data_IF_636789570830
#
_entry.id   IF_636789570830
#
_cell.length_a   1.000
_cell.length_b   1.000
_cell.length_c   1.000
_cell.angle_alpha   90.00
_cell.angle_beta   90.00
_cell.angle_gamma   90.00
#
_symmetry.space_group_name_H-M   'P 1'
#
loop_
_entity.id
_entity.type
_entity.pdbx_description
1 polymer ?
#
# COMPACT_ATOMS: atom_id res chain seq x y z
N UNK A 1 15.86 -18.23 -3.75
CA UNK A 1 15.09 -17.34 -2.99
C UNK A 1 15.75 -15.83 -3.44
N UNK A 2 14.38 -15.68 -4.06
CA UNK A 2 14.79 -13.90 -4.73
C UNK A 2 14.61 -13.35 -4.00
N UNK A 3 15.52 -11.67 -4.35
CA UNK A 3 15.34 -10.46 -3.01
C UNK A 3 14.22 -10.16 -2.81
N UNK A 4 13.08 -10.35 -3.62
CA UNK A 4 12.04 -10.11 -3.17
C UNK A 4 10.95 -10.77 -2.48
N UNK A 5 11.48 -12.12 -2.29
CA UNK A 5 11.41 -13.13 -1.20
C UNK A 5 11.58 -13.07 0.14
N UNK A 6 13.42 -13.00 0.04
CA UNK A 6 14.01 -12.15 1.23
C UNK A 6 13.36 -11.31 1.89
N UNK A 7 13.42 -9.79 1.17
CA UNK A 7 12.89 -9.07 2.21
C UNK A 7 10.92 -8.72 2.41
N UNK A 8 10.46 -10.23 1.59
CA UNK A 8 9.14 -10.18 2.29
C UNK A 8 8.93 -10.89 3.61
N UNK A 9 9.95 -11.85 3.41
CA UNK A 9 9.91 -12.81 4.85
C UNK A 9 10.52 -12.08 5.92
N UNK A 10 11.23 -10.99 5.86
CA UNK A 10 11.75 -10.30 7.05
C UNK A 10 10.66 -8.81 7.14
N UNK A 11 10.32 -8.84 6.66
CA UNK A 11 9.19 -6.95 6.58
C UNK A 11 8.04 -7.61 7.68
N UNK A 12 7.47 -6.58 8.18
CA UNK A 12 6.47 -6.27 9.37
C UNK A 12 5.01 -6.91 9.04
N UNK A 13 4.35 -7.67 9.71
CA UNK A 13 2.82 -7.21 9.58
C UNK A 13 2.58 -5.59 9.71
N UNK A 14 0.91 -5.18 9.46
CA UNK A 14 0.63 -3.79 9.90
C UNK A 14 0.77 -3.60 11.09
N UNK A 15 0.28 -4.53 11.97
CA UNK A 15 0.30 -4.06 13.29
C UNK A 15 1.55 -3.82 14.06
N UNK A 16 2.47 -4.73 13.64
CA UNK A 16 3.94 -4.61 13.98
C UNK A 16 4.63 -3.30 13.60
N UNK A 17 3.92 -2.83 12.53
CA UNK A 17 4.73 -1.50 11.36
C UNK A 17 4.32 -0.81 12.42
N UNK A 18 3.15 -0.56 12.64
CA UNK A 18 2.49 0.85 13.48
C UNK A 18 2.83 0.42 14.74
N UNK A 19 3.07 -0.39 15.43
CA UNK A 19 4.05 -0.46 16.68
C UNK A 19 4.95 0.02 16.84
N UNK A 20 6.08 0.48 15.78
CA UNK A 20 7.23 1.11 15.84
C UNK A 20 7.06 2.47 16.19
N UNK A 21 6.05 3.05 16.11
CA UNK A 21 5.71 4.84 15.56
C UNK A 21 5.66 5.26 17.04
N UNK A 22 5.94 6.49 17.30
CA UNK A 22 5.73 7.78 18.39
C UNK A 22 3.71 7.48 18.75
N UNK A 23 3.73 7.46 19.72
CA UNK A 23 1.73 7.68 20.29
C UNK A 23 1.01 8.50 19.61
N UNK A 24 1.48 9.73 18.77
CA UNK A 24 1.09 10.43 18.29
C UNK A 24 0.88 9.84 16.57
N UNK A 25 1.93 9.40 16.07
CA UNK A 25 2.15 8.88 14.75
C UNK A 25 0.88 7.52 15.12
N UNK A 26 0.84 6.54 15.69
CA UNK A 26 0.01 5.74 16.12
C UNK A 26 -1.26 6.07 15.77
N UNK A 27 -1.97 7.61 16.90
CA UNK A 27 -2.73 7.93 16.57
C UNK A 27 -3.58 8.07 15.21
N UNK A 28 -2.31 9.14 14.80
CA UNK A 28 -2.84 9.94 13.68
C UNK A 28 -2.87 8.49 12.49
N UNK A 29 -2.24 7.70 12.71
CA UNK A 29 -2.93 6.64 11.28
C UNK A 29 -3.83 5.99 12.11
N UNK A 30 -4.46 5.62 13.42
CA UNK A 30 -6.16 4.99 13.50
C UNK A 30 -6.60 6.04 13.04
N UNK A 31 -6.43 7.62 12.81
CA UNK A 31 -7.56 8.97 13.09
C UNK A 31 -7.81 8.16 10.85
N UNK A 32 -6.99 7.83 10.59
CA UNK A 32 -7.35 7.51 9.13
C UNK A 32 -7.52 6.10 8.96
N UNK A 33 -7.35 5.07 9.94
CA UNK A 33 -8.00 3.95 9.73
C UNK A 33 -9.68 4.32 10.10
N UNK A 34 -10.33 4.97 10.94
CA UNK A 34 -11.58 5.50 11.40
C UNK A 34 -12.15 6.31 10.21
N UNK A 35 -11.42 7.04 10.17
CA UNK A 35 -11.96 7.45 8.23
C UNK A 35 -12.44 6.71 7.44
N UNK A 36 -11.05 5.95 7.11
CA UNK A 36 -11.58 5.04 5.79
C UNK A 36 -12.60 4.00 6.08
N UNK A 37 -12.93 3.52 7.53
CA UNK A 37 -13.83 2.58 8.11
C UNK A 37 -14.96 3.04 7.80
N UNK A 38 -15.57 4.68 7.52
CA UNK A 38 -16.63 5.31 7.04
C UNK A 38 -16.93 5.43 5.82
N UNK A 39 -15.91 5.21 5.13
CA UNK A 39 -16.60 5.23 3.73
C UNK A 39 -16.72 3.83 3.04
N UNK A 40 -17.48 2.85 3.83
CA UNK A 40 -17.47 1.76 3.35
C UNK A 40 -18.05 0.85 2.23
N UNK A 41 -19.18 1.97 1.29
CA UNK A 41 -19.26 2.06 -0.14
C UNK A 41 -18.50 2.13 -0.92
N UNK A 42 -17.57 3.26 -1.04
CA UNK A 42 -16.11 3.28 -2.11
C UNK A 42 -15.54 2.16 -1.23
N UNK A 43 -15.00 1.69 -0.53
CA UNK A 43 -14.00 0.50 -0.53
C UNK A 43 -14.20 -0.44 -0.95
N UNK A 44 -15.87 -1.04 -1.18
CA UNK A 44 -16.22 -2.05 -1.49
C UNK A 44 -16.45 -2.16 -3.29
N UNK A 45 -16.58 -0.75 -3.52
CA UNK A 45 -16.38 -0.47 -5.28
C UNK A 45 -15.31 -0.77 -5.23
N UNK A 46 -13.87 -0.50 -4.59
CA UNK A 46 -12.99 -0.34 -5.02
C UNK A 46 -12.04 -1.63 -5.29
N UNK A 47 -12.76 -2.63 -3.83
CA UNK A 47 -12.01 -4.19 -3.68
C UNK A 47 -13.00 -5.17 -4.62
N UNK A 48 -13.85 -4.18 -5.60
CA UNK A 48 -14.79 -5.28 -6.76
C UNK A 48 -13.94 -6.16 -8.20
N UNK A 49 -12.52 -5.08 -8.42
CA UNK A 49 -12.33 -5.82 -9.37
C UNK A 49 -11.14 -6.74 -9.13
N UNK A 50 -10.75 -7.10 -7.71
CA UNK A 50 -9.78 -8.20 -7.52
C UNK A 50 -10.36 -9.02 -6.64
N UNK A 51 -12.00 -9.04 -6.17
CA UNK A 51 -12.66 -10.15 -5.64
C UNK A 51 -12.30 -11.53 -6.18
N UNK A 52 -11.92 -12.36 -7.32
CA UNK A 52 -11.97 -13.41 -7.72
C UNK A 52 -10.74 -13.92 -7.79
N UNK A 53 -9.53 -13.07 -7.18
CA UNK A 53 -8.26 -13.08 -7.15
C UNK A 53 -7.56 -14.20 -6.87
N UNK A 54 -6.62 -15.45 -7.50
CA UNK A 54 -6.25 -16.58 -7.02
C UNK A 54 -5.41 -16.54 -5.50
N UNK A 55 -4.80 -17.24 -4.79
CA UNK A 55 -4.05 -17.22 -3.63
C UNK A 55 -2.64 -16.70 -4.55
N UNK A 56 -1.68 -16.14 -2.68
CA UNK A 56 -0.59 -16.36 -3.28
C UNK A 56 -0.25 -14.94 -3.59
N UNK A 57 -0.87 -13.88 -3.93
CA UNK A 57 -0.40 -12.40 -4.12
C UNK A 57 0.05 -11.83 -3.09
N UNK A 58 1.10 -10.75 -2.71
CA UNK A 58 1.97 -10.05 -2.22
C UNK A 58 1.77 -9.00 -2.30
N UNK A 59 1.96 -7.90 -1.22
CA UNK A 59 1.95 -6.82 -1.20
C UNK A 59 3.11 -6.12 -0.71
N UNK A 60 4.38 -6.40 -0.83
CA UNK A 60 5.73 -5.92 -0.55
C UNK A 60 5.85 -3.93 -0.62
N UNK A 61 5.28 -3.41 0.77
CA UNK A 61 5.59 -2.04 0.86
C UNK A 61 6.83 -1.39 1.98
N UNK A 62 7.12 -0.17 1.46
CA UNK A 62 8.25 0.36 2.04
C UNK A 62 7.83 1.19 2.67
N UNK A 63 8.00 1.64 3.91
CA UNK A 63 7.28 2.43 5.19
C UNK A 63 7.71 2.98 5.70
N UNK A 64 7.28 3.99 5.97
CA UNK A 64 7.90 4.75 7.63
C UNK A 64 6.81 5.44 8.40
N UNK A 65 7.24 5.31 9.94
CA UNK A 65 6.03 5.94 10.46
C UNK A 65 6.14 7.71 10.94
N UNK A 66 7.31 8.33 10.76
CA UNK A 66 7.85 9.09 10.00
C UNK A 66 6.50 9.95 9.16
N UNK A 67 6.19 9.28 8.05
CA UNK A 67 5.46 9.79 6.28
C UNK A 67 4.11 9.80 6.80
N UNK A 68 3.72 11.37 6.00
CA UNK A 68 2.24 11.77 6.17
C UNK A 68 1.19 10.80 5.09
N UNK A 69 2.39 10.71 4.31
CA UNK A 69 1.86 9.73 3.19
C UNK A 69 1.46 7.97 3.37
N UNK A 70 2.39 7.71 4.01
CA UNK A 70 2.48 6.58 4.51
C UNK A 70 1.11 6.05 5.84
N UNK A 71 0.74 7.25 6.75
CA UNK A 71 -0.16 7.24 7.39
C UNK A 71 -1.85 7.38 6.54
N UNK A 72 -2.08 7.75 5.75
CA UNK A 72 -3.38 7.63 4.51
C UNK A 72 -3.06 6.32 3.45
N UNK A 73 -1.77 6.14 3.30
CA UNK A 73 -2.22 4.57 2.29
C UNK A 73 -1.71 3.57 3.13
N UNK A 74 -1.48 3.47 3.95
CA UNK A 74 -0.61 2.17 4.74
C UNK A 74 -2.39 1.55 5.20
N UNK A 75 -3.05 2.22 5.51
CA UNK A 75 -4.84 1.76 6.46
C UNK A 75 -5.32 0.84 5.08
N UNK A 76 -5.57 1.62 3.94
CA UNK A 76 -6.13 0.86 3.00
C UNK A 76 -5.35 -0.08 2.39
N UNK A 77 -4.20 -0.17 2.47
CA UNK A 77 -3.43 -1.49 1.74
C UNK A 77 -3.66 -2.86 3.04
N UNK A 78 -3.53 -2.13 3.74
CA UNK A 78 -4.04 -3.42 5.15
C UNK A 78 -5.03 -3.23 5.22
N UNK A 79 -6.27 -2.66 5.08
CA UNK A 79 -7.46 -3.11 4.99
C UNK A 79 -7.82 -4.17 3.53
N UNK A 80 -7.05 -3.69 2.27
CA UNK A 80 -7.37 -4.97 0.95
C UNK A 80 -6.61 -5.96 1.33
N UNK A 81 -5.46 -6.14 2.11
CA UNK A 81 -4.87 -7.48 2.13
C UNK A 81 -5.64 -8.19 3.86
N UNK A 82 -6.49 -7.18 4.86
CA UNK A 82 -7.71 -8.42 5.28
C UNK A 82 -8.79 -8.60 4.69
N UNK A 83 -9.02 -8.37 3.31
CA UNK A 83 -10.43 -8.61 2.86
C UNK A 83 -9.87 -9.22 1.28
N UNK A 84 -8.90 -9.88 0.72
CA UNK A 84 -8.52 -10.01 -0.34
C UNK A 84 -7.29 -11.25 -0.03
N UNK A 85 -6.89 -12.76 -0.94
CA UNK A 85 -6.30 -13.39 -0.39
C UNK A 85 -4.81 -12.79 -0.78
N UNK A 86 -4.31 -11.65 -0.27
CA UNK A 86 -2.75 -11.11 -0.40
C UNK A 86 -2.33 -10.92 0.99
N UNK A 87 -1.08 -11.52 0.80
CA UNK A 87 -0.44 -11.18 2.06
C UNK A 87 0.58 -9.79 2.19
N UNK A 88 0.71 -9.07 3.07
CA UNK A 88 1.05 -8.17 3.27
C UNK A 88 2.63 -8.22 4.26
N UNK A 89 3.91 -7.47 3.75
CA UNK A 89 4.62 -7.60 4.28
C UNK A 89 5.43 -6.17 3.97
N UNK A 90 5.56 -5.24 5.71
CA UNK A 90 6.11 -3.82 5.35
C UNK A 90 7.80 -3.86 5.62
N UNK A 91 8.49 -3.69 4.67
CA UNK A 91 10.13 -2.94 5.57
C UNK A 91 9.98 -0.95 5.35
N UNK A 92 11.48 -1.07 5.45
CA UNK A 92 12.22 0.22 5.98
C UNK A 92 12.15 0.72 4.54
N UNK A 93 12.01 1.95 4.41
CA UNK A 93 12.88 3.10 3.30
C UNK A 93 14.06 2.17 3.00
N UNK A 94 14.89 2.14 4.26
CA UNK A 94 16.62 1.75 3.88
C UNK A 94 16.49 0.57 3.59
N UNK A 95 15.68 -0.60 3.78
CA UNK A 95 15.95 -2.26 3.42
C UNK A 95 14.99 -1.86 2.11
N UNK A 96 14.45 -1.19 1.46
CA UNK A 96 14.00 -1.38 0.05
C UNK A 96 14.75 -0.54 -1.41
N UNK A 97 16.34 -0.40 -0.10
CA UNK A 97 17.23 -0.22 -1.47
C UNK A 97 17.20 -0.67 -2.47
N UNK A 98 17.24 -2.12 -2.56
CA UNK A 98 17.55 -2.80 -3.76
C UNK A 98 16.44 -2.53 -4.44
N UNK A 99 15.34 -2.62 -4.77
CA UNK A 99 14.27 -1.77 -5.52
C UNK A 99 14.97 -0.51 -6.41
N UNK A 100 15.71 -0.43 -6.32
CA UNK A 100 16.37 0.55 -7.31
C UNK A 100 16.64 -0.26 -8.66
N UNK A 101 17.54 -1.09 -8.24
CA UNK A 101 18.04 -1.86 -9.34
C UNK A 101 16.98 -3.13 -9.92
N UNK A 102 16.35 -3.29 -9.08
CA UNK A 102 14.80 -4.44 -9.06
C UNK A 102 14.27 -3.94 -10.21
N UNK A 103 14.24 -2.75 -10.04
CA UNK A 103 12.80 -1.95 -10.79
C UNK A 103 13.15 -0.79 -11.46
N UNK A 104 14.40 -0.84 -11.74
CA UNK A 104 14.89 0.02 -12.82
C UNK A 104 14.22 1.88 -11.96
N UNK A 105 14.23 1.89 -10.96
CA UNK A 105 13.50 3.41 -10.67
C UNK A 105 14.91 3.82 -10.44
N UNK A 106 14.67 5.27 -10.51
CA UNK A 106 15.44 6.84 -9.58
C UNK A 106 15.94 6.29 -8.30
N UNK A 107 14.83 6.21 -7.40
CA UNK A 107 14.63 6.62 -6.15
C UNK A 107 12.94 5.74 -5.34
N UNK A 108 13.57 5.35 -3.89
CA UNK A 108 12.29 4.87 -2.88
C UNK A 108 11.58 5.75 -2.69
N UNK A 109 10.29 6.28 -3.02
CA UNK A 109 9.58 7.53 -3.05
C UNK A 109 8.38 6.66 -1.92
N UNK A 110 8.13 7.03 -0.63
CA UNK A 110 7.39 6.03 -0.04
C UNK A 110 5.74 6.79 -0.11
N UNK A 111 5.15 6.18 0.98
CA UNK A 111 5.10 4.82 0.61
C UNK A 111 5.21 4.24 -0.56
N UNK A 112 5.70 3.09 -0.76
CA UNK A 112 6.16 1.94 -1.64
C UNK A 112 5.67 0.69 -2.15
N UNK A 113 4.85 0.43 -2.96
CA UNK A 113 4.36 -0.87 -2.79
C UNK A 113 4.44 -1.82 -3.83
N UNK A 114 5.10 -2.70 -4.12
CA UNK A 114 5.17 -3.76 -5.08
C UNK A 114 4.14 -4.71 -5.21
N UNK A 115 3.71 -4.96 -6.24
CA UNK A 115 2.83 -6.24 -6.05
C UNK A 115 3.04 -7.64 -7.07
N UNK A 116 3.34 -8.02 -6.41
CA UNK A 116 3.74 -10.11 -6.46
C UNK A 116 3.18 -10.32 -6.58
N UNK A 117 3.34 -11.43 -7.73
CA UNK A 117 2.70 -12.81 -7.77
C UNK A 117 2.85 -14.00 -6.64
N UNK A 118 1.90 -15.03 -7.05
CA UNK A 118 2.52 -16.26 -6.30
C UNK A 118 4.48 -16.41 -6.85
N UNK A 119 4.83 -16.28 -7.34
CA UNK A 119 5.99 -16.63 -7.94
C UNK A 119 7.19 -15.34 -7.32
N UNK A 120 6.74 -14.49 -6.90
CA UNK A 120 7.53 -13.06 -6.45
C UNK A 120 7.82 -12.42 -7.51
N UNK A 121 7.23 -12.52 -8.50
CA UNK A 121 7.62 -11.64 -9.93
C UNK A 121 6.81 -10.41 -9.61
N UNK A 122 7.34 -9.07 -9.47
CA UNK A 122 6.53 -8.01 -9.78
C UNK A 122 5.58 -7.77 -10.78
N UNK A 123 4.30 -7.84 -10.53
CA UNK A 123 2.79 -7.57 -11.56
C UNK A 123 2.59 -5.89 -11.79
N UNK A 124 2.96 -4.78 -10.60
CA UNK A 124 2.43 -3.41 -10.76
C UNK A 124 3.16 -3.16 -9.45
N UNK A 125 3.45 -0.99 -9.36
CA UNK A 125 3.77 -0.29 -8.15
C UNK A 125 2.59 0.15 -7.89
N UNK A 126 2.80 0.57 -6.92
CA UNK A 126 2.10 2.00 -6.35
C UNK A 126 3.48 2.86 -5.47
N UNK A 127 3.29 3.98 -5.77
CA UNK A 127 3.96 4.81 -5.42
C UNK A 127 3.98 6.20 -4.98
N UNK A 128 3.98 6.56 -3.84
CA UNK A 128 3.35 7.77 -3.08
C UNK A 128 2.06 8.22 -2.61
N UNK A 129 1.36 8.15 -3.79
CA UNK A 129 0.22 8.02 -3.45
C UNK A 129 -1.04 7.82 -4.90
N UNK A 130 -2.34 7.65 -4.96
CA UNK A 130 -3.00 7.06 -5.63
C UNK A 130 -2.93 8.40 -6.88
N UNK A 131 -3.25 7.21 -8.09
CA UNK A 131 -3.55 7.85 -9.59
C UNK A 131 -4.13 8.69 -9.63
N UNK A 132 -5.35 9.26 -8.90
CA UNK A 132 -6.26 10.63 -9.52
C UNK A 132 -5.29 12.19 -8.55
N UNK A 133 -4.75 11.37 -7.65
CA UNK A 133 -3.83 12.45 -7.33
C UNK A 133 -2.38 12.67 -8.03
N UNK A 134 -2.05 11.96 -8.50
CA UNK A 134 -0.54 12.13 -9.38
C UNK A 134 -0.90 12.62 -10.54
N UNK A 135 -1.78 12.65 -11.36
CA UNK A 135 -2.66 12.47 -12.52
C UNK A 135 -3.51 14.08 -12.30
N UNK A 136 -4.00 14.34 -11.08
CA UNK A 136 -4.94 16.12 -11.04
C UNK A 136 -3.83 16.67 -10.69
N UNK A 137 -4.61 17.85 -10.17
CA UNK A 137 -4.22 19.22 -9.54
C UNK A 137 -4.36 19.29 -8.14
N UNK A 138 -4.49 20.32 -7.84
CA UNK A 138 -4.57 20.91 -6.74
C UNK A 138 -5.45 20.62 -5.90
N UNK A 139 -6.70 20.45 -6.35
CA UNK A 139 -8.23 19.86 -6.28
C UNK A 139 -8.32 18.65 -5.39
N UNK A 140 -7.34 17.71 -6.02
CA UNK A 140 -7.53 16.23 -5.86
C UNK A 140 -6.30 16.38 -4.74
N UNK A 141 -5.30 16.76 -5.00
CA UNK A 141 -4.18 16.67 -4.06
C UNK A 141 -4.85 17.22 -2.53
N UNK A 142 -5.50 18.44 -2.29
CA UNK A 142 -6.37 19.23 -1.18
C UNK A 142 -7.63 17.70 -0.67
N UNK A 143 -8.52 16.98 -2.00
CA UNK A 143 -9.22 16.27 -1.31
C UNK A 143 -8.40 15.06 -0.85
N UNK A 144 -7.37 14.29 -1.41
CA UNK A 144 -6.17 13.54 -0.60
C UNK A 144 -5.63 13.61 0.88
N UNK A 145 -5.49 15.19 0.97
CA UNK A 145 -5.13 15.86 2.19
C UNK A 145 -5.97 15.94 3.35
N UNK A 146 -7.57 15.65 2.96
CA UNK A 146 -8.60 15.54 4.01
C UNK A 146 -8.31 13.96 4.26
N UNK A 147 -8.29 13.42 3.30
CA UNK A 147 -8.63 11.57 3.17
C UNK A 147 -9.49 11.80 2.85
N UNK A 148 -10.15 12.17 1.37
CA UNK A 148 -11.67 12.20 0.65
C UNK A 148 -11.26 10.70 -0.76
N UNK A 149 -9.93 10.81 -0.67
CA UNK A 149 -9.41 9.87 -1.78
C UNK A 149 -8.60 8.57 -1.16
N UNK A 150 -9.02 8.01 0.39
CA UNK A 150 -8.56 6.69 1.06
C UNK A 150 -8.88 5.61 0.15
N UNK A 151 -9.83 5.31 -0.47
CA UNK A 151 -10.25 4.20 -1.36
C UNK A 151 -9.81 3.98 -2.60
N UNK A 152 -9.37 5.24 -3.02
CA UNK A 152 -8.50 5.09 -4.33
C UNK A 152 -7.12 4.29 -3.87
N UNK A 153 -6.17 4.51 -3.12
CA UNK A 153 -5.52 3.29 -3.16
C UNK A 153 -5.69 2.14 -2.69
N UNK A 154 -6.90 1.63 -2.62
CA UNK A 154 -7.07 0.19 -2.86
C UNK A 154 -7.42 0.14 -4.23
N UNK A 155 -8.32 0.80 -4.64
CA UNK A 155 -8.68 0.80 -6.24
C UNK A 155 -7.33 0.89 -7.60
N UNK A 156 -6.48 1.79 -7.00
CA UNK A 156 -4.95 1.38 -7.89
C UNK A 156 -4.36 0.04 -7.57
N UNK A 157 -4.29 -0.59 -6.55
CA UNK A 157 -3.72 -2.16 -5.95
C UNK A 157 -4.91 -2.92 -6.70
N UNK A 158 -6.19 -2.44 -6.51
CA UNK A 158 -6.63 -4.01 -7.12
C UNK A 158 -6.87 -4.11 -8.75
N UNK A 159 -7.07 -2.91 -9.20
CA UNK A 159 -6.38 -2.49 -10.35
C UNK A 159 -5.47 -3.88 -10.95
N UNK A 160 -4.57 -3.29 -10.62
CA UNK A 160 -2.60 -4.14 -10.91
C UNK A 160 -3.11 -5.74 -10.08
N UNK A 161 -4.05 -6.06 -8.96
CA UNK A 161 -4.09 -7.19 -9.23
C UNK A 161 -4.77 -8.38 -10.03
N UNK A 162 -6.17 -7.37 -10.15
CA UNK A 162 -7.31 -7.69 -11.28
C UNK A 162 -6.92 -8.04 -12.91
N UNK A 163 -5.31 -7.33 -13.27
CA UNK A 163 -4.64 -7.35 -14.74
C UNK A 163 -3.56 -8.28 -14.74
N UNK A 164 -3.18 -9.17 -12.99
CA UNK A 164 -2.09 -10.10 -12.95
C UNK A 164 -2.11 -11.40 -13.32
N UNK A 165 -3.89 -11.12 -13.06
CA UNK A 165 -4.62 -13.19 -13.24
C UNK A 165 -4.45 -13.29 -14.76
#
# INVERSE_FOLDING_TARGET
MTEFEALFKQGKSPEEFINTGTPEQIADLRRWQTLLASQSAAVEQALAPARQIGEGFRLLVAAEMWCPDCHRNIPPMALLCQRLPVSIAIITREEAQPFIDLLKIEKVKIPFAVVLDPAFTPRGLFIERPSPVVNGGEIELEAYRRGDLLAETISDITAILAAAQ
#
